data_IF_970430541468
#
_entry.id   IF_970430541468
#
_cell.length_a   1.000
_cell.length_b   1.000
_cell.length_c   1.000
_cell.angle_alpha   90.00
_cell.angle_beta   90.00
_cell.angle_gamma   90.00
#
_symmetry.space_group_name_H-M   'P 1'
#
loop_
_entity.id
_entity.type
_entity.pdbx_description
1 polymer ?
#
# COMPACT_ATOMS: atom_id res chain seq x y z
N UNK A 1 21.95 -61.56 34.40
CA UNK A 1 21.31 -61.15 34.36
C UNK A 1 20.98 -60.08 32.91
N UNK A 2 20.22 -59.44 32.74
CA UNK A 2 19.83 -58.62 31.50
C UNK A 2 19.84 -59.54 30.46
N UNK A 3 18.78 -59.81 29.82
CA UNK A 3 17.90 -59.67 28.45
C UNK A 3 18.18 -57.96 27.66
N UNK A 4 18.38 -58.05 26.42
CA UNK A 4 17.35 -57.22 25.72
C UNK A 4 16.98 -57.82 24.76
N UNK A 5 15.96 -57.97 24.23
CA UNK A 5 15.39 -58.01 22.80
C UNK A 5 14.85 -56.84 22.35
N UNK A 6 14.90 -56.87 20.97
CA UNK A 6 13.82 -55.83 20.52
C UNK A 6 14.17 -55.44 18.87
N UNK A 7 14.10 -56.24 17.70
CA UNK A 7 12.62 -56.30 17.33
C UNK A 7 12.78 -55.01 15.93
N UNK A 8 12.79 -55.27 14.78
CA UNK A 8 12.71 -54.54 13.52
C UNK A 8 11.38 -55.46 13.27
N UNK A 9 10.34 -54.25 12.30
CA UNK A 9 10.83 -53.54 11.23
C UNK A 9 9.76 -52.67 11.46
N UNK A 10 9.57 -51.50 10.34
CA UNK A 10 9.03 -51.87 8.81
C UNK A 10 8.92 -50.31 8.13
N UNK A 11 9.55 -50.58 6.30
CA UNK A 11 9.09 -49.29 6.13
C UNK A 11 7.66 -48.75 6.03
N UNK A 12 7.56 -47.62 5.88
CA UNK A 12 6.09 -46.62 5.49
C UNK A 12 6.65 -45.53 4.57
N UNK A 13 6.84 -45.77 3.16
CA UNK A 13 6.47 -45.13 2.18
C UNK A 13 5.20 -44.47 2.04
N UNK A 14 5.65 -42.75 2.55
CA UNK A 14 4.71 -41.65 2.72
C UNK A 14 4.50 -41.31 1.03
N UNK A 15 3.85 -41.77 0.04
CA UNK A 15 3.38 -41.22 -1.72
C UNK A 15 1.98 -40.56 -0.82
N UNK A 16 2.62 -38.74 -0.94
CA UNK A 16 1.57 -37.84 -1.04
C UNK A 16 1.70 -37.44 -2.48
N UNK A 17 0.35 -38.19 -2.83
CA UNK A 17 -0.07 -37.74 -4.33
C UNK A 17 -0.63 -36.56 -3.44
N UNK A 18 -0.39 -35.26 -4.08
CA UNK A 18 -1.20 -33.53 -4.21
C UNK A 18 -1.58 -34.13 -5.91
N UNK A 19 -2.79 -34.82 -6.24
CA UNK A 19 -3.23 -33.95 -7.37
C UNK A 19 -4.36 -33.10 -6.89
N UNK A 20 -3.84 -31.94 -6.48
CA UNK A 20 -4.88 -31.07 -6.99
C UNK A 20 -5.14 -30.41 -8.38
N UNK A 21 -5.58 -30.88 -9.18
CA UNK A 21 -6.44 -30.03 -9.95
C UNK A 21 -6.96 -28.87 -9.78
N UNK A 22 -6.31 -27.82 -10.26
CA UNK A 22 -6.99 -26.30 -9.62
C UNK A 22 -6.21 -24.81 -10.40
N UNK A 23 -6.51 -24.95 -11.65
CA UNK A 23 -6.18 -24.19 -12.55
C UNK A 23 -6.60 -22.51 -11.62
N UNK A 24 -5.83 -21.68 -11.94
CA UNK A 24 -5.78 -20.07 -12.08
C UNK A 24 -4.57 -19.39 -12.07
N UNK A 25 -4.23 -19.47 -13.32
CA UNK A 25 -3.34 -18.80 -13.64
C UNK A 25 -4.21 -17.19 -13.87
N UNK A 26 -4.21 -16.43 -13.15
CA UNK A 26 -4.41 -15.05 -13.30
C UNK A 26 -4.18 -14.08 -11.88
N UNK A 27 -4.17 -14.30 -11.36
CA UNK A 27 -3.53 -13.79 -9.95
C UNK A 27 -2.29 -13.32 -9.92
N UNK A 28 -1.52 -13.09 -11.21
CA UNK A 28 -0.38 -11.99 -11.08
C UNK A 28 -0.52 -10.97 -11.98
N UNK A 29 -1.67 -10.79 -12.99
CA UNK A 29 -2.10 -9.41 -13.38
C UNK A 29 -3.15 -8.84 -12.60
N UNK A 30 -3.78 -9.13 -11.58
CA UNK A 30 -4.71 -8.01 -10.64
C UNK A 30 -3.06 -7.86 -9.91
N UNK A 31 -2.71 -8.38 -9.14
CA UNK A 31 -1.56 -7.91 -8.79
C UNK A 31 -0.82 -6.62 -9.09
N UNK A 32 -0.28 -7.12 -10.38
CA UNK A 32 0.72 -6.07 -10.61
C UNK A 32 -0.09 -4.62 -11.06
N UNK A 33 -1.55 -5.08 -11.69
CA UNK A 33 -2.20 -3.85 -11.73
C UNK A 33 -2.87 -3.15 -10.33
N UNK A 34 -2.88 -3.61 -9.62
CA UNK A 34 -2.36 -3.07 -7.80
C UNK A 34 -1.75 -2.50 -8.07
N UNK A 35 -0.54 -3.19 -7.93
CA UNK A 35 0.94 -2.27 -8.06
C UNK A 35 0.70 -1.16 -8.35
N UNK A 36 0.94 -0.86 -9.93
CA UNK A 36 0.62 0.22 -10.85
C UNK A 36 -0.17 1.55 -9.66
N UNK A 37 -1.50 0.69 -9.41
CA UNK A 37 -2.23 1.70 -8.95
C UNK A 37 -1.78 2.37 -7.64
N UNK A 38 -1.40 1.39 -7.04
CA UNK A 38 -0.61 2.06 -5.48
C UNK A 38 0.84 2.81 -5.73
N UNK A 39 1.72 2.72 -6.77
CA UNK A 39 2.49 3.73 -7.13
C UNK A 39 2.38 4.55 -7.46
N UNK A 40 1.29 4.85 -8.95
CA UNK A 40 0.57 5.87 -9.19
C UNK A 40 -0.23 7.59 -8.28
N UNK A 41 -0.44 6.27 -6.93
CA UNK A 41 -1.57 6.97 -5.97
C UNK A 41 -0.24 7.88 -5.08
N UNK A 42 0.47 7.21 -4.74
CA UNK A 42 1.55 7.48 -3.90
C UNK A 42 2.84 8.54 -4.84
N UNK A 43 3.00 8.03 -5.77
CA UNK A 43 3.47 9.43 -6.58
C UNK A 43 3.01 10.37 -6.35
N UNK A 44 1.52 10.77 -6.59
CA UNK A 44 0.27 11.91 -7.00
C UNK A 44 0.42 12.45 -5.37
N UNK A 45 0.74 11.70 -4.48
CA UNK A 45 0.52 11.85 -2.79
C UNK A 45 1.65 12.65 -2.65
N UNK A 46 2.79 12.30 -3.08
CA UNK A 46 4.29 12.79 -2.89
C UNK A 46 4.70 14.04 -3.64
N UNK A 47 4.04 14.14 -4.77
CA UNK A 47 3.65 15.45 -5.87
C UNK A 47 2.75 16.81 -5.03
N UNK A 48 1.84 16.27 -4.38
CA UNK A 48 0.96 17.21 -3.92
C UNK A 48 1.67 17.86 -2.09
N UNK A 49 2.09 16.65 -1.72
CA UNK A 49 3.08 17.40 -0.71
C UNK A 49 4.05 18.19 -1.35
N UNK A 50 5.32 18.13 -1.78
CA UNK A 50 5.59 18.92 -1.92
C UNK A 50 5.30 20.19 -2.91
N UNK A 51 4.22 20.34 -3.47
CA UNK A 51 3.91 21.83 -3.91
C UNK A 51 2.70 21.99 -2.92
N UNK A 52 2.40 21.29 -1.98
CA UNK A 52 1.95 22.11 -0.53
C UNK A 52 3.06 23.17 0.41
N UNK A 53 3.87 22.20 0.22
CA UNK A 53 5.22 22.75 1.39
C UNK A 53 6.02 23.60 0.36
N UNK A 54 5.68 24.12 -0.84
CA UNK A 54 6.47 25.04 -1.68
C UNK A 54 5.75 26.13 -1.40
N UNK A 55 3.98 25.93 -1.56
CA UNK A 55 2.97 27.26 -0.73
C UNK A 55 3.26 27.75 0.58
N UNK A 56 2.93 26.96 1.34
CA UNK A 56 3.46 27.52 2.80
C UNK A 56 4.97 28.12 2.89
N UNK A 57 5.95 28.21 1.82
CA UNK A 57 6.67 29.25 2.55
C UNK A 57 6.32 30.90 2.77
N UNK A 58 7.25 31.58 3.12
CA UNK A 58 7.10 32.80 3.61
C UNK A 58 7.18 33.67 2.21
N UNK A 59 7.97 33.45 1.15
CA UNK A 59 7.44 34.11 -0.13
C UNK A 59 7.71 32.61 -1.37
N UNK A 60 5.84 32.16 -1.36
CA UNK A 60 5.54 31.02 -2.29
C UNK A 60 5.40 31.81 -3.70
N UNK A 61 6.20 30.99 -4.55
CA UNK A 61 5.73 31.11 -6.28
C UNK A 61 4.22 31.90 -6.05
N UNK A 62 3.78 32.48 -7.04
CA UNK A 62 2.41 33.48 -7.58
C UNK A 62 1.89 32.19 -8.11
N UNK A 63 2.18 30.96 -8.18
CA UNK A 63 1.45 29.85 -8.73
C UNK A 63 1.75 29.06 -7.58
N UNK A 64 2.11 28.65 -6.68
CA UNK A 64 2.22 28.05 -5.61
C UNK A 64 0.62 26.76 -5.03
N UNK A 65 0.35 28.24 -4.83
CA UNK A 65 -0.88 27.78 -4.31
C UNK A 65 -1.88 26.73 -5.67
N UNK A 66 -2.26 26.97 -6.52
CA UNK A 66 -2.71 26.66 -7.26
C UNK A 66 -2.18 25.33 -7.99
N UNK A 67 -1.14 25.49 -8.48
CA UNK A 67 -0.13 24.15 -8.16
C UNK A 67 -0.20 22.89 -7.17
N UNK A 68 -0.47 23.36 -6.05
CA UNK A 68 -1.00 22.65 -5.15
C UNK A 68 -2.36 22.55 -5.21
N UNK A 69 -3.19 23.01 -5.33
CA UNK A 69 -4.42 22.75 -5.48
C UNK A 69 -4.67 21.54 -6.79
N UNK A 70 -4.10 21.92 -7.70
CA UNK A 70 -4.08 20.83 -8.66
C UNK A 70 -3.41 19.20 -8.71
N UNK A 71 -2.52 19.28 -7.71
CA UNK A 71 -2.03 17.88 -7.15
C UNK A 71 -2.46 17.31 -6.57
N UNK A 72 -3.63 18.11 -5.63
CA UNK A 72 -4.49 17.74 -4.69
C UNK A 72 -5.27 16.97 -5.34
N UNK A 73 -5.64 17.46 -6.37
CA UNK A 73 -7.18 17.07 -7.23
C UNK A 73 -7.00 15.59 -8.01
N UNK A 74 -5.43 15.82 -8.21
CA UNK A 74 -4.32 14.02 -9.59
C UNK A 74 -3.83 13.27 -8.14
N UNK A 75 -3.76 13.86 -6.74
CA UNK A 75 -3.70 12.64 -5.63
C UNK A 75 -4.94 12.00 -5.03
N UNK A 76 -6.15 12.90 -5.29
CA UNK A 76 -7.48 12.35 -4.64
C UNK A 76 -7.75 11.29 -5.92
N UNK A 77 -7.95 11.72 -7.43
CA UNK A 77 -8.20 11.00 -8.77
C UNK A 77 -7.56 9.99 -8.19
N UNK A 78 -5.97 10.05 -8.39
CA UNK A 78 -5.31 8.17 -8.25
C UNK A 78 -5.23 7.49 -7.33
N UNK A 79 -6.69 8.32 -5.99
CA UNK A 79 -6.49 7.32 -5.10
C UNK A 79 -8.20 6.86 -5.23
N UNK A 80 -8.87 7.28 -5.92
CA UNK A 80 -10.02 6.26 -6.31
C UNK A 80 -10.34 4.69 -6.51
N UNK A 81 -9.52 4.59 -7.15
CA UNK A 81 -9.59 2.57 -8.13
C UNK A 81 -9.28 2.02 -6.99
N UNK A 82 -8.82 2.65 -5.43
CA UNK A 82 -8.05 2.45 -4.20
C UNK A 82 -8.56 2.61 -2.89
N UNK A 83 -10.15 3.07 -2.96
CA UNK A 83 -10.67 3.65 -2.24
C UNK A 83 -10.69 3.21 -0.96
N UNK A 84 -10.98 1.93 -1.12
CA UNK A 84 -11.91 0.98 -0.07
C UNK A 84 -10.35 0.53 0.67
N UNK A 85 -9.59 0.56 -0.09
CA UNK A 85 -8.33 -0.18 0.52
C UNK A 85 -8.02 -0.14 2.08
N UNK A 86 -7.61 -0.72 3.21
CA UNK A 86 -7.80 0.02 4.45
C UNK A 86 -6.41 0.37 4.64
N UNK A 87 -6.48 1.15 5.54
CA UNK A 87 -4.99 1.67 6.37
C UNK A 87 -5.09 1.18 7.76
N UNK A 88 -4.42 2.24 8.47
CA UNK A 88 -4.24 1.38 9.74
C UNK A 88 -5.16 2.94 10.61
N UNK A 89 -5.53 1.87 11.35
CA UNK A 89 -6.82 2.95 12.36
C UNK A 89 -8.04 2.65 12.16
N UNK A 90 -8.02 1.53 10.82
CA UNK A 90 -9.93 1.00 10.19
C UNK A 90 -10.45 2.22 9.79
N UNK A 91 -9.87 3.27 8.82
CA UNK A 91 -10.46 3.42 7.83
C UNK A 91 -10.07 3.50 7.00
N UNK A 92 -10.80 3.89 5.87
CA UNK A 92 -9.86 3.47 4.48
C UNK A 92 -9.37 4.87 3.41
N UNK A 93 -8.28 4.01 2.60
CA UNK A 93 -7.15 5.01 1.91
C UNK A 93 -8.10 6.69 1.36
N UNK A 94 -8.97 5.96 1.25
CA UNK A 94 -9.82 7.36 0.65
C UNK A 94 -10.74 8.48 1.61
N UNK A 95 -10.96 7.75 2.74
CA UNK A 95 -11.14 8.80 3.96
C UNK A 95 -10.14 9.61 4.38
N UNK A 96 -8.87 8.38 4.89
CA UNK A 96 -7.93 9.19 4.74
C UNK A 96 -7.09 10.82 3.99
N UNK A 97 -6.96 10.26 2.76
CA UNK A 97 -7.11 11.10 1.94
C UNK A 97 -7.47 11.97 1.76
N UNK A 98 -8.74 11.98 1.97
CA UNK A 98 -9.86 13.21 2.28
C UNK A 98 -9.50 14.14 3.38
N UNK A 99 -8.81 13.36 4.62
CA UNK A 99 -9.00 14.22 5.68
C UNK A 99 -7.27 15.14 5.69
N UNK A 100 -6.45 14.03 4.81
CA UNK A 100 -5.14 14.85 4.65
C UNK A 100 -5.37 16.06 3.86
N UNK A 101 -5.76 15.76 2.87
CA UNK A 101 -6.27 16.84 1.67
C UNK A 101 -6.84 17.95 1.99
N UNK A 102 -8.02 18.01 2.18
CA UNK A 102 -9.07 18.07 2.31
C UNK A 102 -9.18 18.87 3.33
N UNK A 103 -8.77 18.61 5.17
CA UNK A 103 -8.96 19.42 5.99
C UNK A 103 -7.66 19.49 6.89
N UNK A 104 -6.72 19.37 5.85
CA UNK A 104 -4.80 19.33 6.56
C UNK A 104 -4.84 18.39 7.65
N UNK A 105 -5.59 17.38 7.86
CA UNK A 105 -5.47 16.61 9.07
C UNK A 105 -3.65 15.87 8.54
N UNK A 106 -2.72 16.27 9.74
CA UNK A 106 -1.53 15.51 10.16
C UNK A 106 -1.59 14.27 10.16
N UNK A 107 -2.39 13.64 11.32
CA UNK A 107 -2.36 12.47 11.51
C UNK A 107 -2.71 11.50 9.99
N UNK A 108 -4.09 12.01 9.16
CA UNK A 108 -4.59 11.21 8.26
C UNK A 108 -3.06 11.36 6.82
N UNK A 109 -2.55 12.75 6.81
CA UNK A 109 -1.62 12.12 6.12
C UNK A 109 -0.84 11.39 6.43
N UNK A 110 -0.02 11.39 8.24
CA UNK A 110 0.99 9.94 8.47
C UNK A 110 0.19 8.96 8.08
N UNK A 111 -0.53 8.50 8.14
CA UNK A 111 -1.57 7.13 7.78
C UNK A 111 -1.72 6.96 6.48
N UNK A 112 -1.63 7.89 5.19
CA UNK A 112 -1.75 7.69 4.10
C UNK A 112 -0.07 7.37 3.34
N UNK A 113 0.65 8.05 4.49
CA UNK A 113 2.16 8.27 4.09
C UNK A 113 2.79 6.90 4.50
N UNK A 114 2.31 6.39 5.79
CA UNK A 114 2.36 4.56 5.91
C UNK A 114 2.00 3.60 5.22
N UNK A 115 0.87 3.99 4.56
CA UNK A 115 -0.30 3.07 3.43
C UNK A 115 1.07 2.52 2.38
N UNK A 116 2.06 3.91 1.96
CA UNK A 116 2.60 4.41 1.01
C UNK A 116 3.91 3.18 0.94
N UNK A 117 4.45 3.98 2.18
CA UNK A 117 6.07 3.03 2.36
C UNK A 117 5.82 1.76 2.79
N UNK A 118 4.47 0.83 3.17
CA UNK A 118 4.18 -0.12 3.40
C UNK A 118 4.35 -0.69 1.86
N UNK A 119 3.49 -0.05 1.04
CA UNK A 119 3.59 -0.74 -0.29
C UNK A 119 5.20 -0.36 -0.90
N UNK A 120 5.60 -0.28 -0.36
CA UNK A 120 7.28 -0.20 -1.19
C UNK A 120 7.20 1.13 -1.61
N UNK A 121 6.16 2.43 -1.55
CA UNK A 121 6.89 3.81 -2.28
C UNK A 121 7.08 4.40 -1.36
N UNK A 122 8.31 5.39 -1.41
CA UNK A 122 8.62 6.81 -0.45
C UNK A 122 7.60 7.76 -1.14
N UNK A 123 7.11 8.73 0.23
CA UNK A 123 6.48 10.24 -0.08
C UNK A 123 7.45 11.04 0.67
N UNK A 124 7.47 12.52 0.68
CA UNK A 124 8.19 12.93 0.84
C UNK A 124 7.99 14.15 1.91
N UNK A 125 7.39 13.29 3.23
CA UNK A 125 7.21 13.76 4.25
C UNK A 125 7.83 13.76 5.41
N UNK A 126 9.14 13.09 4.88
CA UNK A 126 10.29 12.86 5.76
C UNK A 126 10.99 13.51 6.61
#
# INVERSE_FOLDING_TARGET
MRMRKGVVPALALVVVAVAATGCFSSEGGDEQRLTGLRENYCLKLGAWQKARNAAGTITPESSAHEKAGLAAQEASLAMQPLRDESVSGGRTLGEETGWAINDGDSEAEARVVQYCDDAGFETLTR
#
